data_IF_385205048005
#
_entry.id   IF_385205048005
#
_cell.length_a   1.000
_cell.length_b   1.000
_cell.length_c   1.000
_cell.angle_alpha   90.00
_cell.angle_beta   90.00
_cell.angle_gamma   90.00
#
_symmetry.space_group_name_H-M   'P 1'
#
loop_
_entity.id
_entity.type
_entity.pdbx_description
1 polymer ?
#
# COMPACT_ATOMS: atom_id res chain seq x y z
N UNK A 1 24.01 18.98 -0.82
CA UNK A 1 23.40 18.32 -2.00
C UNK A 1 23.56 19.52 -2.83
N UNK A 2 24.35 19.04 -4.42
CA UNK A 2 24.39 20.34 -5.11
C UNK A 2 22.83 19.81 -6.52
N UNK A 3 22.09 20.83 -6.97
CA UNK A 3 20.97 20.93 -7.48
C UNK A 3 21.31 21.42 -8.89
N UNK A 4 20.62 20.57 -10.00
CA UNK A 4 20.89 21.11 -11.09
C UNK A 4 19.40 21.80 -11.74
N UNK A 5 19.47 22.81 -12.62
CA UNK A 5 18.64 23.61 -12.93
C UNK A 5 17.49 22.95 -14.12
N UNK A 6 16.62 22.91 -14.58
CA UNK A 6 15.98 22.40 -15.73
C UNK A 6 16.51 22.58 -17.05
N UNK A 7 17.51 23.31 -17.13
CA UNK A 7 18.74 22.95 -18.07
C UNK A 7 19.36 22.25 -18.40
N UNK A 8 20.40 22.10 -17.30
CA UNK A 8 21.28 21.23 -16.77
C UNK A 8 20.48 19.60 -17.01
N UNK A 9 19.39 19.62 -16.45
CA UNK A 9 18.48 18.05 -16.50
C UNK A 9 18.12 17.86 -18.18
N UNK A 10 17.79 19.12 -18.78
CA UNK A 10 17.17 18.48 -20.47
C UNK A 10 18.61 18.28 -20.96
N UNK A 11 19.95 18.73 -20.84
CA UNK A 11 21.22 18.08 -21.25
C UNK A 11 21.76 16.56 -20.82
N UNK A 12 21.48 16.47 -19.69
CA UNK A 12 21.42 15.64 -18.31
C UNK A 12 20.63 14.10 -18.87
N UNK A 13 19.77 14.35 -19.42
CA UNK A 13 18.57 12.77 -19.56
C UNK A 13 18.26 13.42 -21.35
N UNK A 14 18.40 14.35 -22.08
CA UNK A 14 18.13 14.56 -23.76
C UNK A 14 16.57 14.33 -23.98
N UNK A 15 15.96 15.49 -23.01
CA UNK A 15 14.63 15.57 -22.98
C UNK A 15 14.11 16.46 -22.94
N UNK A 16 13.18 17.03 -23.49
CA UNK A 16 12.60 18.69 -23.86
C UNK A 16 12.55 19.25 -22.27
N UNK A 17 12.30 20.42 -22.13
CA UNK A 17 12.11 21.27 -20.90
C UNK A 17 10.88 21.03 -20.51
N UNK A 18 9.28 21.39 -21.33
CA UNK A 18 8.65 20.74 -21.54
C UNK A 18 8.06 19.39 -20.60
N UNK A 19 8.75 18.53 -21.00
CA UNK A 19 9.15 17.09 -20.27
C UNK A 19 9.12 16.90 -19.31
N UNK A 20 10.20 17.61 -18.90
CA UNK A 20 10.98 17.89 -17.16
C UNK A 20 10.42 18.45 -16.29
N UNK A 21 9.28 19.57 -16.92
CA UNK A 21 8.37 20.67 -15.90
C UNK A 21 7.23 19.46 -15.61
N UNK A 22 6.72 18.69 -16.59
CA UNK A 22 5.42 17.96 -16.56
C UNK A 22 6.11 16.92 -15.36
N UNK A 23 7.64 16.31 -15.55
CA UNK A 23 7.92 14.84 -14.75
C UNK A 23 7.88 15.77 -13.24
N UNK A 24 8.31 17.09 -13.29
CA UNK A 24 8.19 17.82 -11.70
C UNK A 24 7.00 17.93 -11.27
N UNK A 25 5.73 18.10 -11.91
CA UNK A 25 5.06 18.38 -11.53
C UNK A 25 3.89 16.86 -11.48
N UNK A 26 4.61 15.69 -12.03
CA UNK A 26 3.90 14.88 -11.43
C UNK A 26 4.66 14.36 -10.33
N UNK A 27 5.58 14.73 -9.55
CA UNK A 27 6.21 14.29 -8.61
C UNK A 27 7.35 12.77 -9.16
N UNK A 28 7.87 12.99 -10.18
CA UNK A 28 8.67 11.41 -10.40
C UNK A 28 9.94 11.73 -10.19
N UNK A 29 10.51 12.92 -10.06
CA UNK A 29 12.14 13.36 -9.65
C UNK A 29 12.26 13.78 -8.65
N UNK A 30 12.79 12.64 -7.64
CA UNK A 30 12.95 12.12 -6.50
C UNK A 30 14.06 13.42 -5.79
N UNK A 31 13.34 13.75 -4.78
CA UNK A 31 14.29 15.29 -4.22
C UNK A 31 14.32 16.38 -4.79
N UNK A 32 13.11 16.59 -5.89
CA UNK A 32 13.02 17.79 -6.78
C UNK A 32 12.18 18.56 -5.70
N UNK A 33 12.69 20.03 -5.83
CA UNK A 33 12.01 21.26 -4.91
C UNK A 33 11.65 22.52 -5.88
N UNK A 34 10.72 23.42 -5.60
CA UNK A 34 10.13 24.07 -5.92
C UNK A 34 10.53 25.35 -4.95
N UNK A 35 11.30 26.52 -5.57
CA UNK A 35 11.90 27.48 -5.32
C UNK A 35 11.60 28.79 -6.35
N UNK A 36 10.42 29.63 -5.59
CA UNK A 36 9.77 30.49 -6.05
C UNK A 36 9.15 29.95 -7.69
N UNK A 37 9.96 30.54 -8.80
CA UNK A 37 9.70 30.06 -10.22
C UNK A 37 10.57 28.85 -10.91
N UNK A 38 11.32 28.63 -9.94
CA UNK A 38 12.21 27.35 -10.28
C UNK A 38 12.31 26.30 -9.99
N UNK A 39 12.83 25.17 -10.14
CA UNK A 39 12.68 23.76 -10.06
C UNK A 39 14.63 23.44 -9.70
N UNK A 40 14.56 23.19 -8.24
CA UNK A 40 15.95 22.40 -7.97
C UNK A 40 15.91 20.71 -7.93
N UNK A 41 16.31 20.46 -8.69
CA UNK A 41 16.40 18.68 -9.35
C UNK A 41 17.89 18.58 -8.63
N UNK A 42 17.70 17.32 -7.53
CA UNK A 42 18.96 16.87 -7.41
C UNK A 42 19.66 16.43 -8.31
N UNK A 43 21.37 16.61 -8.42
CA UNK A 43 22.00 16.23 -9.38
C UNK A 43 22.68 14.61 -9.36
N UNK A 44 22.17 14.16 -8.76
CA UNK A 44 22.14 12.68 -8.38
C UNK A 44 20.68 11.99 -8.47
N UNK A 45 19.95 12.53 -9.22
CA UNK A 45 18.56 12.18 -9.65
C UNK A 45 18.63 11.71 -10.75
N UNK A 46 17.92 10.39 -10.44
CA UNK A 46 17.66 9.64 -12.51
C UNK A 46 16.53 10.31 -13.41
N UNK A 47 16.94 10.04 -14.20
CA UNK A 47 15.84 9.95 -15.44
C UNK A 47 14.80 9.17 -15.23
N UNK A 48 13.57 10.31 -15.09
CA UNK A 48 12.04 8.88 -14.89
C UNK A 48 12.34 8.28 -16.08
N UNK A 49 11.55 7.04 -16.04
CA UNK A 49 11.28 6.49 -17.17
C UNK A 49 9.96 6.79 -18.02
N UNK A 50 9.83 6.78 -19.55
CA UNK A 50 8.75 7.24 -20.49
C UNK A 50 7.74 6.08 -20.28
N UNK A 51 7.03 7.04 -19.84
CA UNK A 51 5.45 6.39 -19.87
C UNK A 51 4.92 5.82 -21.09
N UNK A 52 5.33 6.28 -22.04
CA UNK A 52 5.08 6.31 -23.37
C UNK A 52 5.83 5.12 -24.28
N UNK A 53 6.66 4.06 -23.64
CA UNK A 53 7.35 2.91 -24.09
C UNK A 53 7.06 2.19 -23.21
N UNK A 54 6.93 2.09 -21.99
CA UNK A 54 6.15 1.49 -21.43
C UNK A 54 4.45 1.21 -21.17
N UNK A 55 4.40 -0.47 -22.00
CA UNK A 55 3.06 -0.54 -22.31
C UNK A 55 2.67 -1.24 -20.86
N UNK A 56 1.26 -1.61 -21.22
CA UNK A 56 0.57 -2.40 -19.85
C UNK A 56 0.75 -3.93 -20.05
N UNK A 57 0.83 -4.67 -18.89
CA UNK A 57 1.08 -6.25 -19.79
C UNK A 57 -0.07 -6.54 -19.89
N UNK A 58 -0.22 -7.05 -20.59
CA UNK A 58 -1.32 -8.48 -21.28
C UNK A 58 -1.70 -9.85 -20.28
N UNK A 59 -0.92 -9.02 -19.14
CA UNK A 59 -0.67 -10.48 -17.89
C UNK A 59 -2.32 -10.75 -17.50
N UNK A 60 -2.84 -12.50 -18.14
CA UNK A 60 -4.05 -12.97 -17.69
C UNK A 60 -3.61 -13.06 -16.39
N UNK A 61 -4.14 -12.84 -15.31
CA UNK A 61 -4.18 -13.08 -13.75
C UNK A 61 -5.12 -14.49 -14.02
N UNK A 62 -5.05 -15.30 -12.99
CA UNK A 62 -6.10 -16.54 -12.86
C UNK A 62 -7.17 -16.43 -11.74
N UNK A 63 -8.22 -16.03 -11.76
CA UNK A 63 -8.94 -15.58 -10.92
C UNK A 63 -10.30 -16.82 -11.05
N UNK A 64 -10.29 -18.01 -10.58
CA UNK A 64 -11.36 -19.24 -10.88
C UNK A 64 -12.08 -19.02 -9.56
N UNK A 65 -13.29 -18.45 -9.75
CA UNK A 65 -14.48 -18.18 -9.00
C UNK A 65 -15.39 -18.39 -9.52
N UNK A 66 -16.59 -18.70 -8.99
CA UNK A 66 -18.41 -19.02 -9.84
C UNK A 66 -18.70 -17.58 -9.87
N UNK A 67 -19.61 -17.44 -11.15
CA UNK A 67 -20.01 -15.85 -11.59
C UNK A 67 -20.65 -15.04 -10.18
N UNK A 68 -21.42 -16.29 -9.25
CA UNK A 68 -21.90 -15.22 -8.25
C UNK A 68 -20.97 -15.35 -6.83
N UNK A 69 -19.78 -15.30 -6.87
CA UNK A 69 -19.02 -15.23 -5.88
C UNK A 69 -19.32 -14.38 -4.86
N UNK A 70 -19.41 -13.36 -5.61
CA UNK A 70 -19.53 -11.70 -4.79
C UNK A 70 -20.95 -11.00 -4.66
N UNK A 71 -21.86 -12.03 -4.51
CA UNK A 71 -23.25 -11.67 -4.47
C UNK A 71 -23.20 -11.91 -2.76
N UNK A 72 -22.90 -12.27 -1.74
CA UNK A 72 -22.66 -12.01 -0.74
C UNK A 72 -22.21 -10.29 0.05
N UNK A 73 -20.92 -10.51 -0.60
CA UNK A 73 -20.30 -9.36 -0.31
C UNK A 73 -20.99 -7.86 -0.50
N UNK A 74 -21.60 -7.98 -2.10
CA UNK A 74 -22.12 -7.04 -2.98
C UNK A 74 -23.65 -6.53 -1.91
N UNK A 75 -24.33 -7.98 -1.58
CA UNK A 75 -25.59 -7.72 -0.50
C UNK A 75 -25.52 -6.85 0.28
N UNK A 76 -24.33 -7.18 1.35
CA UNK A 76 -23.82 -6.93 2.76
C UNK A 76 -22.93 -5.42 2.45
N UNK A 77 -22.75 -5.11 1.36
CA UNK A 77 -22.07 -3.63 1.66
C UNK A 77 -23.54 -3.10 1.08
N UNK A 78 -24.47 -3.33 0.12
CA UNK A 78 -25.59 -2.68 0.02
C UNK A 78 -26.46 -2.42 1.05
N UNK A 79 -26.63 -3.05 1.77
CA UNK A 79 -27.30 -3.27 2.92
C UNK A 79 -26.48 -1.88 4.05
N UNK A 80 -25.52 -2.05 4.35
CA UNK A 80 -24.34 -0.99 4.67
C UNK A 80 -24.45 0.12 4.68
N UNK A 81 -24.78 0.50 3.36
CA UNK A 81 -24.96 1.46 2.37
C UNK A 81 -26.28 2.05 2.72
N UNK A 82 -27.22 1.03 3.01
CA UNK A 82 -28.34 1.92 3.08
C UNK A 82 -28.77 2.37 4.43
N UNK A 83 -27.79 1.97 5.64
CA UNK A 83 -27.65 2.57 6.99
C UNK A 83 -27.05 3.47 7.13
N UNK A 84 -26.57 4.00 6.07
CA UNK A 84 -25.56 5.05 6.45
C UNK A 84 -26.25 6.73 6.21
N UNK A 85 -25.94 7.59 6.52
CA UNK A 85 -24.53 7.76 8.17
C UNK A 85 -24.62 7.12 9.20
N UNK A 86 -23.74 6.23 9.32
CA UNK A 86 -23.51 5.95 11.19
C UNK A 86 -23.28 6.97 11.76
N UNK A 87 -24.10 7.13 12.94
CA UNK A 87 -24.41 8.18 14.04
C UNK A 87 -22.86 8.35 14.39
N UNK A 88 -22.50 9.31 14.94
CA UNK A 88 -20.56 9.92 14.80
C UNK A 88 -20.57 9.27 16.22
N UNK A 89 -20.68 8.44 17.55
CA UNK A 89 -20.05 8.12 18.08
C UNK A 89 -19.87 6.36 18.21
N UNK A 90 -20.27 6.23 16.94
CA UNK A 90 -20.70 5.19 16.99
C UNK A 90 -19.40 4.33 16.47
N UNK A 91 -19.83 5.75 15.07
CA UNK A 91 -18.37 5.70 13.93
C UNK A 91 -17.09 5.45 15.07
N UNK A 92 -16.88 6.73 15.76
CA UNK A 92 -15.43 6.94 16.25
C UNK A 92 -15.36 5.82 17.28
N UNK A 93 -16.04 5.29 17.73
CA UNK A 93 -15.80 4.23 18.57
C UNK A 93 -14.87 2.82 17.57
N UNK A 94 -16.16 2.65 16.46
CA UNK A 94 -15.58 1.45 15.42
C UNK A 94 -14.20 1.21 15.20
N UNK A 95 -13.95 2.91 14.78
CA UNK A 95 -12.67 3.57 14.07
C UNK A 95 -11.51 3.16 14.65
N UNK A 96 -12.03 3.28 16.22
CA UNK A 96 -10.71 3.37 16.94
C UNK A 96 -10.69 1.67 17.61
N UNK A 97 -11.35 1.14 17.54
CA UNK A 97 -11.20 -0.71 17.51
C UNK A 97 -10.63 -1.56 16.02
N UNK A 98 -11.07 -0.47 15.32
CA UNK A 98 -10.77 -1.35 13.87
C UNK A 98 -9.15 -0.77 13.73
N UNK A 99 -8.80 0.57 13.86
CA UNK A 99 -7.01 1.10 14.17
C UNK A 99 -6.69 0.10 14.90
N UNK A 100 -6.69 -0.06 15.93
CA UNK A 100 -6.08 -0.69 17.11
C UNK A 100 -6.11 -2.62 16.40
N UNK A 101 -6.66 -2.66 15.86
CA UNK A 101 -6.74 -4.23 15.72
C UNK A 101 -6.07 -4.56 14.03
N UNK A 102 -5.90 -3.32 13.44
CA UNK A 102 -5.49 -3.33 12.32
C UNK A 102 -3.82 -3.00 12.51
N UNK A 103 -3.71 -2.44 13.64
CA UNK A 103 -2.18 -2.36 13.59
C UNK A 103 -1.58 -3.20 14.49
N UNK A 104 -2.47 -3.83 15.42
CA UNK A 104 -1.58 -4.66 16.21
C UNK A 104 -1.70 -6.23 15.15
N UNK A 105 -2.28 -6.41 14.39
CA UNK A 105 -2.39 -7.93 13.22
C UNK A 105 -1.15 -7.27 11.88
N UNK A 106 -1.26 -6.43 11.46
CA UNK A 106 -0.41 -5.65 10.41
C UNK A 106 1.10 -6.12 11.00
N UNK A 107 1.27 -5.72 12.15
CA UNK A 107 3.17 -5.80 12.88
C UNK A 107 2.98 -7.07 12.94
N UNK A 108 2.04 -7.84 13.88
CA UNK A 108 2.26 -9.04 14.11
C UNK A 108 2.39 -10.16 13.34
N UNK A 109 2.04 -10.22 12.00
CA UNK A 109 2.40 -10.70 10.93
C UNK A 109 3.96 -10.27 10.48
N UNK A 110 4.47 -9.45 10.18
CA UNK A 110 6.03 -8.61 10.35
C UNK A 110 6.77 -9.45 11.56
N UNK A 111 5.84 -10.03 12.65
CA UNK A 111 6.73 -10.33 14.00
C UNK A 111 6.87 -9.59 15.09
N UNK A 112 6.58 -8.48 15.16
CA UNK A 112 5.98 -7.80 16.50
C UNK A 112 5.48 -8.27 17.66
N UNK A 113 6.20 -8.38 18.44
CA UNK A 113 5.67 -9.11 19.88
C UNK A 113 4.61 -8.25 20.77
N UNK A 114 3.84 -7.36 20.47
CA UNK A 114 3.17 -6.49 21.30
C UNK A 114 1.67 -7.22 21.04
N UNK A 115 1.53 -7.40 22.38
CA UNK A 115 -0.18 -8.19 22.60
C UNK A 115 -1.10 -6.75 22.32
N UNK A 116 -2.44 -7.18 21.90
CA UNK A 116 -3.43 -6.18 21.59
C UNK A 116 -3.79 -4.82 22.75
N UNK A 117 -3.16 -5.60 23.73
CA UNK A 117 -3.68 -4.44 25.24
C UNK A 117 -2.81 -3.24 25.16
N UNK A 118 -0.93 -4.44 24.91
CA UNK A 118 0.42 -3.38 24.89
C UNK A 118 0.46 -2.26 23.58
N UNK A 119 -0.57 -3.12 22.49
CA UNK A 119 -0.39 -1.86 21.71
C UNK A 119 -1.25 -0.83 21.86
N UNK A 120 -2.39 -0.72 22.04
CA UNK A 120 -3.61 0.10 22.24
C UNK A 120 -2.55 1.14 23.58
N UNK A 121 -1.92 0.43 24.50
CA UNK A 121 -1.10 1.08 25.29
C UNK A 121 0.05 2.32 24.86
N UNK A 122 0.42 1.71 23.92
CA UNK A 122 1.65 2.27 22.84
C UNK A 122 1.16 3.22 21.74
N UNK A 123 0.11 2.96 21.59
CA UNK A 123 -0.99 4.52 20.79
C UNK A 123 -1.69 5.35 21.93
N UNK A 124 -2.13 4.79 22.94
CA UNK A 124 -1.74 5.77 24.06
C UNK A 124 -0.89 6.96 24.25
N UNK A 125 0.73 6.65 23.85
CA UNK A 125 1.77 7.36 24.19
C UNK A 125 2.29 6.66 25.18
N UNK A 126 1.87 5.52 25.42
CA UNK A 126 2.79 5.36 27.02
C UNK A 126 3.84 3.77 26.69
N UNK A 127 4.63 3.87 26.82
CA UNK A 127 5.96 3.04 26.98
C UNK A 127 5.65 1.56 27.50
N UNK A 128 5.75 0.60 26.89
CA UNK A 128 5.83 -1.18 27.39
C UNK A 128 7.21 -1.60 27.91
N UNK A 129 7.06 -2.13 28.97
CA UNK A 129 8.59 -2.81 29.97
C UNK A 129 9.29 -3.93 28.70
N UNK A 130 10.41 -4.22 28.08
CA UNK A 130 10.32 -5.58 27.78
C UNK A 130 10.49 -5.21 26.73
N UNK A 131 9.85 -4.47 25.72
CA UNK A 131 9.58 -4.42 23.99
C UNK A 131 10.64 -3.75 23.15
N UNK A 132 10.93 -3.41 22.65
CA UNK A 132 11.79 -2.76 21.94
C UNK A 132 11.49 -1.63 21.24
N UNK A 133 12.16 -0.52 21.35
CA UNK A 133 11.72 0.55 20.85
C UNK A 133 11.20 0.90 19.14
N UNK A 134 11.82 -0.52 18.46
CA UNK A 134 11.13 -0.59 17.51
C UNK A 134 10.06 -0.86 16.96
N UNK A 135 9.89 -1.74 18.21
CA UNK A 135 8.47 -2.39 18.15
C UNK A 135 6.88 -1.75 18.74
N UNK A 136 7.49 -0.51 19.60
CA UNK A 136 6.58 1.00 19.91
C UNK A 136 6.70 1.53 18.58
N UNK A 137 7.69 1.98 18.05
CA UNK A 137 7.26 2.96 16.31
C UNK A 137 6.62 2.59 15.51
N UNK A 138 6.82 0.78 15.05
CA UNK A 138 5.64 0.19 14.06
C UNK A 138 4.58 0.43 14.66
N UNK A 139 4.33 0.39 15.45
CA UNK A 139 2.59 0.33 16.10
C UNK A 139 2.25 2.11 16.10
N UNK A 140 3.01 2.93 16.29
CA UNK A 140 3.02 4.08 16.26
C UNK A 140 2.66 4.31 14.39
N UNK A 141 3.87 4.26 14.11
CA UNK A 141 3.72 4.61 12.56
C UNK A 141 2.81 3.62 11.68
N UNK A 142 2.27 2.93 12.16
CA UNK A 142 1.46 2.29 11.50
C UNK A 142 -0.22 2.93 11.47
N UNK A 143 0.05 3.12 12.63
CA UNK A 143 -1.72 3.68 13.12
C UNK A 143 -2.05 5.54 12.39
N UNK A 144 -0.14 5.95 12.44
CA UNK A 144 0.05 7.14 11.59
C UNK A 144 -0.80 7.26 10.10
N UNK A 145 -0.14 5.94 9.76
CA UNK A 145 0.00 5.47 7.98
C UNK A 145 -2.06 5.41 8.16
N UNK A 146 -2.28 5.07 8.75
CA UNK A 146 -4.17 4.50 8.69
C UNK A 146 -4.73 6.01 8.74
N UNK A 147 -4.50 6.71 9.64
CA UNK A 147 -5.03 8.31 9.58
C UNK A 147 -4.46 8.94 8.25
N UNK A 148 -3.08 8.68 7.58
CA UNK A 148 -2.92 9.13 6.22
C UNK A 148 -3.87 8.69 5.51
N UNK A 149 -4.09 7.65 5.10
CA UNK A 149 -4.82 6.70 4.45
C UNK A 149 -6.70 7.05 4.41
N UNK A 150 -6.97 7.87 5.77
CA UNK A 150 -8.58 8.36 5.80
C UNK A 150 -8.44 9.52 5.23
N UNK A 151 -7.63 10.33 5.19
CA UNK A 151 -7.08 11.73 4.65
C UNK A 151 -7.42 11.56 2.96
N UNK A 152 -6.54 10.78 2.41
CA UNK A 152 -6.50 10.04 1.19
C UNK A 152 -7.55 9.81 0.47
N UNK A 153 -8.37 8.90 1.07
CA UNK A 153 -10.15 8.38 1.15
C UNK A 153 -10.85 9.89 1.02
N UNK A 154 -11.17 10.76 2.12
CA UNK A 154 -11.55 11.55 1.86
C UNK A 154 -11.03 12.66 0.92
N UNK A 155 -10.68 13.25 0.38
CA UNK A 155 -9.88 13.63 -1.03
C UNK A 155 -10.15 12.98 -2.17
N UNK A 156 -10.23 11.38 -1.77
CA UNK A 156 -10.76 11.08 -3.19
C UNK A 156 -9.58 11.12 -4.05
N UNK A 157 -8.12 10.84 -3.74
CA UNK A 157 -6.87 11.12 -4.03
C UNK A 157 -6.27 9.50 -5.01
N UNK A 158 -6.06 9.71 -5.94
CA UNK A 158 -5.51 8.26 -6.80
C UNK A 158 -4.83 7.74 -6.19
N UNK A 159 -4.58 6.18 -6.27
CA UNK A 159 -3.29 5.45 -6.36
C UNK A 159 -2.25 5.94 -6.73
N UNK A 160 -1.20 6.63 -6.25
CA UNK A 160 0.06 7.10 -6.81
C UNK A 160 1.51 6.35 -6.71
N UNK A 161 2.53 6.15 -7.61
CA UNK A 161 3.81 6.04 -6.68
C UNK A 161 3.96 6.97 -5.70
N UNK A 162 3.66 7.88 -5.65
CA UNK A 162 3.87 9.08 -5.07
C UNK A 162 3.49 8.52 -3.34
N UNK A 163 2.10 8.18 -3.24
CA UNK A 163 1.14 8.06 -2.26
C UNK A 163 1.70 6.69 -1.30
N UNK A 164 2.29 5.61 -2.84
CA UNK A 164 3.26 4.56 -1.95
C UNK A 164 3.88 4.78 -1.19
N UNK A 165 4.85 5.49 -1.70
CA UNK A 165 6.42 5.96 -0.76
C UNK A 165 5.91 6.75 0.20
N UNK A 166 4.89 7.92 0.13
CA UNK A 166 4.46 8.18 1.35
C UNK A 166 4.27 7.29 2.15
N UNK A 167 3.56 6.51 2.55
CA UNK A 167 2.49 5.23 3.29
C UNK A 167 3.83 5.16 3.19
N UNK A 168 4.93 4.53 2.61
CA UNK A 168 6.07 4.09 3.33
C UNK A 168 7.49 4.47 3.51
N UNK A 169 7.24 5.84 3.40
CA UNK A 169 7.71 6.90 4.67
C UNK A 169 7.21 7.08 5.92
N UNK A 170 5.88 7.07 6.31
CA UNK A 170 5.19 6.46 7.41
C UNK A 170 5.87 5.25 8.48
N UNK A 171 5.44 4.23 7.22
CA UNK A 171 6.20 3.28 8.04
C UNK A 171 7.48 2.89 9.00
N UNK A 172 8.19 3.52 7.89
CA UNK A 172 9.72 3.36 8.45
C UNK A 172 10.23 4.97 9.36
N UNK A 173 9.43 5.83 10.00
CA UNK A 173 9.21 6.66 9.87
C UNK A 173 10.25 6.50 11.67
N UNK A 174 11.80 7.20 11.88
CA UNK A 174 12.43 7.45 12.85
C UNK A 174 12.79 5.51 13.06
N UNK A 175 12.47 4.81 12.37
CA UNK A 175 12.84 3.65 12.25
C UNK A 175 14.46 3.43 11.70
N UNK A 176 13.77 3.84 10.47
CA UNK A 176 14.97 3.82 8.89
C UNK A 176 14.97 4.65 8.17
N UNK A 177 14.99 5.63 8.74
CA UNK A 177 15.08 7.35 7.88
C UNK A 177 16.03 7.23 6.54
N UNK A 178 16.59 6.43 6.56
CA UNK A 178 17.85 6.89 4.82
C UNK A 178 16.75 5.91 3.88
N UNK A 179 16.14 4.77 3.99
CA UNK A 179 15.46 4.14 3.22
C UNK A 179 14.10 4.42 3.55
N UNK A 180 13.19 5.28 4.22
CA UNK A 180 12.22 5.29 4.29
C UNK A 180 11.44 6.31 2.98
N UNK A 181 10.37 5.79 2.45
CA UNK A 181 9.60 6.00 1.14
C UNK A 181 10.66 6.11 -0.03
N UNK A 182 12.07 4.95 0.33
CA UNK A 182 12.99 5.05 -0.85
C UNK A 182 13.12 3.92 -1.23
N UNK A 183 12.97 3.49 -2.81
CA UNK A 183 13.21 2.28 -3.62
C UNK A 183 14.47 1.77 -3.25
N UNK A 184 14.67 0.22 -2.88
CA UNK A 184 16.15 0.07 -2.31
C UNK A 184 17.51 0.06 -3.56
N UNK A 185 18.04 -0.15 -2.95
CA UNK A 185 19.31 0.29 -4.10
C UNK A 185 20.60 -1.14 -4.31
N UNK A 186 19.44 -2.37 -3.46
CA UNK A 186 20.38 -3.52 -3.82
C UNK A 186 19.28 -4.88 -3.73
N UNK A 187 20.17 -5.75 -4.44
CA UNK A 187 18.62 -7.17 -4.16
C UNK A 187 18.59 -7.77 -2.61
N UNK A 188 17.38 -7.86 -2.81
CA UNK A 188 17.12 -8.65 -1.68
C UNK A 188 16.65 -9.65 -1.44
N UNK A 189 16.60 -10.84 -0.52
CA UNK A 189 15.52 -12.33 -0.54
C UNK A 189 14.73 -12.09 0.10
N UNK A 190 13.33 -12.49 0.42
CA UNK A 190 12.39 -12.60 1.50
C UNK A 190 12.45 -14.05 1.89
N UNK A 191 12.66 -13.67 3.22
CA UNK A 191 12.75 -14.56 3.88
C UNK A 191 11.77 -15.77 3.98
N UNK A 192 11.98 -17.32 3.35
CA UNK A 192 10.56 -18.27 3.59
C UNK A 192 9.64 -18.38 2.48
N UNK A 193 9.94 -16.99 1.25
CA UNK A 193 9.35 -16.96 0.44
C UNK A 193 10.13 -17.86 -0.63
N UNK A 194 9.39 -18.49 -2.12
CA UNK A 194 9.62 -19.11 -2.97
C UNK A 194 10.42 -18.24 -4.10
N UNK A 195 9.53 -16.80 -4.27
CA UNK A 195 9.86 -15.89 -5.05
C UNK A 195 10.83 -15.26 -4.57
N UNK A 196 11.93 -14.62 -5.60
CA UNK A 196 13.15 -14.03 -5.94
C UNK A 196 12.48 -12.42 -6.36
N UNK A 197 13.04 -11.42 -5.47
CA UNK A 197 12.52 -10.06 -5.97
C UNK A 197 13.35 -9.83 -7.17
N UNK A 198 12.69 -8.65 -8.26
CA UNK A 198 13.23 -8.42 -9.41
C UNK A 198 14.26 -7.35 -8.95
N UNK A 199 15.66 -7.59 -10.13
CA UNK A 199 16.71 -7.13 -9.97
C UNK A 199 16.15 -5.19 -9.52
N UNK A 200 17.03 -4.52 -8.80
CA UNK A 200 16.48 -3.21 -8.13
C UNK A 200 16.24 -2.05 -8.97
N UNK A 201 17.56 -2.33 -10.03
CA UNK A 201 17.72 -1.49 -11.12
C UNK A 201 16.20 -1.49 -12.03
N UNK A 202 15.54 -2.52 -11.90
CA UNK A 202 14.48 -2.11 -12.61
C UNK A 202 13.11 -2.03 -11.71
N UNK A 203 13.24 -1.94 -10.53
CA UNK A 203 12.66 -1.23 -9.79
C UNK A 203 11.22 0.11 -9.94
N UNK A 204 12.20 1.06 -10.87
CA UNK A 204 11.32 2.35 -11.14
C UNK A 204 10.64 1.96 -12.50
N UNK A 205 10.60 1.11 -13.33
CA UNK A 205 10.25 0.65 -13.93
C UNK A 205 8.51 -0.01 -14.08
N UNK A 206 9.23 -1.02 -12.92
CA UNK A 206 8.00 -1.87 -12.57
C UNK A 206 7.16 -1.32 -11.72
N UNK A 207 7.60 -0.35 -11.22
CA UNK A 207 6.64 0.19 -10.22
C UNK A 207 5.56 1.58 -10.91
N UNK A 208 6.20 1.81 -12.23
CA UNK A 208 5.33 2.35 -12.77
C UNK A 208 4.99 2.04 -13.81
N UNK A 209 4.81 0.46 -13.88
CA UNK A 209 4.26 -0.87 -14.57
C UNK A 209 3.34 -0.65 -13.65
N UNK A 210 3.41 -1.22 -12.61
CA UNK A 210 2.34 -1.46 -11.60
C UNK A 210 0.94 -0.86 -11.74
N UNK A 211 1.63 0.97 -11.70
CA UNK A 211 0.19 1.66 -11.61
C UNK A 211 -0.27 1.85 -13.14
N UNK A 212 0.35 1.87 -13.83
CA UNK A 212 -0.16 1.65 -15.53
C UNK A 212 -1.14 0.72 -15.29
N UNK A 213 -0.94 -0.75 -14.95
CA UNK A 213 -1.56 -1.80 -15.23
C UNK A 213 -2.92 -1.78 -14.11
N UNK A 214 -2.56 -1.36 -13.13
CA UNK A 214 -3.92 -1.16 -11.93
C UNK A 214 -4.84 0.11 -12.51
N UNK A 215 -4.13 1.19 -13.67
CA UNK A 215 -5.47 1.67 -14.07
C UNK A 215 -6.25 0.90 -15.05
N UNK A 216 -5.88 0.25 -15.33
CA UNK A 216 -7.01 -0.87 -16.72
C UNK A 216 -7.56 -1.69 -15.86
N UNK A 217 -7.27 -1.95 -14.48
CA UNK A 217 -7.91 -2.75 -14.17
C UNK A 217 -9.37 -2.74 -13.55
N UNK A 218 -10.27 -1.80 -13.94
CA UNK A 218 -11.28 -0.97 -13.83
C UNK A 218 -12.75 -2.18 -14.23
N UNK A 219 -11.90 -3.12 -15.11
CA UNK A 219 -13.19 -3.73 -15.40
C UNK A 219 -13.30 -5.12 -14.03
N UNK A 220 -12.31 -5.49 -13.21
CA UNK A 220 -12.54 -6.27 -12.22
C UNK A 220 -12.98 -5.87 -10.82
N UNK A 221 -13.94 -6.92 -10.18
CA UNK A 221 -14.55 -6.36 -8.54
C UNK A 221 -13.54 -5.47 -8.10
N UNK A 222 -14.16 -4.49 -7.51
CA UNK A 222 -12.99 -3.88 -6.77
C UNK A 222 -12.10 -5.08 -5.68
N UNK A 223 -13.03 -5.92 -5.21
CA UNK A 223 -12.04 -6.35 -4.09
C UNK A 223 -10.77 -7.74 -4.90
N UNK A 224 -11.57 -7.88 -6.04
CA UNK A 224 -10.16 -8.66 -7.26
C UNK A 224 -9.28 -7.14 -7.33
N UNK A 225 -9.60 -6.28 -7.74
CA UNK A 225 -8.79 -5.12 -7.97
C UNK A 225 -7.71 -4.50 -7.05
N UNK A 226 -8.49 -4.72 -5.69
CA UNK A 226 -7.28 -4.40 -4.84
C UNK A 226 -6.15 -5.45 -3.92
N UNK A 227 -6.98 -6.55 -4.27
CA UNK A 227 -6.02 -8.05 -3.96
C UNK A 227 -4.86 -8.10 -4.93
N UNK A 228 -4.93 -7.96 -6.25
CA UNK A 228 -4.21 -7.64 -7.33
C UNK A 228 -3.38 -6.36 -7.19
N UNK A 229 -3.71 -5.64 -6.55
CA UNK A 229 -2.67 -4.37 -6.31
C UNK A 229 -1.88 -4.59 -5.18
N UNK A 230 -2.36 -5.19 -4.26
CA UNK A 230 -1.45 -6.04 -2.77
C UNK A 230 -0.51 -6.79 -3.37
N UNK A 231 -1.12 -8.03 -4.31
CA UNK A 231 0.00 -8.97 -4.49
C UNK A 231 1.00 -8.76 -5.51
N UNK A 232 1.12 -7.87 -6.32
CA UNK A 232 2.04 -7.21 -7.57
C UNK A 232 2.79 -6.24 -6.53
N UNK A 233 2.62 -5.75 -5.49
CA UNK A 233 3.32 -4.93 -4.95
C UNK A 233 4.11 -5.78 -4.02
N UNK A 234 3.92 -7.05 -3.49
CA UNK A 234 4.47 -7.43 -2.77
C UNK A 234 5.44 -8.26 -3.61
N UNK A 235 5.07 -8.34 -4.68
CA UNK A 235 5.87 -9.54 -5.89
C UNK A 235 7.25 -8.50 -6.29
N UNK A 236 6.77 -7.10 -6.57
CA UNK A 236 7.98 -6.04 -7.11
C UNK A 236 9.02 -5.95 -5.59
N UNK A 237 8.47 -5.98 -4.60
CA UNK A 237 9.61 -5.36 -3.36
C UNK A 237 10.28 -4.85 -3.75
N UNK A 238 9.76 -3.68 -3.72
CA UNK A 238 10.24 -2.10 -4.40
C UNK A 238 11.21 -1.45 -3.15
N UNK A 239 10.59 -2.16 -1.50
CA UNK A 239 11.88 -1.40 -0.36
C UNK A 239 12.21 -2.58 0.70
N UNK A 240 13.08 -1.91 1.17
CA UNK A 240 14.24 -2.91 1.85
C UNK A 240 13.73 -3.29 3.04
N UNK A 241 12.71 -2.32 3.87
CA UNK A 241 11.74 -3.25 4.60
C UNK A 241 10.13 -2.91 4.98
N UNK A 242 9.25 -2.84 5.24
CA UNK A 242 8.01 -2.47 5.12
C UNK A 242 7.12 -3.05 4.10
N UNK A 243 7.81 -3.57 2.90
CA UNK A 243 6.46 -3.64 2.10
C UNK A 243 5.33 -4.47 2.34
N UNK A 244 5.34 -5.41 3.19
CA UNK A 244 4.16 -6.22 3.53
C UNK A 244 3.26 -5.58 4.33
N UNK A 245 3.58 -4.58 4.93
CA UNK A 245 2.85 -3.15 5.88
C UNK A 245 2.43 -2.30 4.63
N UNK A 246 3.12 -1.75 3.76
CA UNK A 246 2.88 -0.76 2.85
C UNK A 246 1.83 -1.57 2.13
N UNK A 247 2.17 -2.76 1.24
CA UNK A 247 0.93 -3.41 0.37
C UNK A 247 -0.34 -3.58 1.30
N UNK A 248 -0.36 -3.89 2.62
CA UNK A 248 -1.73 -4.32 3.27
C UNK A 248 -2.51 -2.51 3.32
N UNK A 249 -1.95 -1.72 3.52
CA UNK A 249 -2.22 -0.55 3.79
C UNK A 249 -2.98 -0.10 1.90
N UNK A 250 -1.78 -0.25 1.20
CA UNK A 250 -2.81 -0.19 -0.11
C UNK A 250 -3.50 -0.65 -0.57
N UNK A 251 -3.66 -2.30 -0.24
CA UNK A 251 -4.54 -2.78 -0.24
C UNK A 251 -6.30 -2.13 -0.29
N UNK A 252 -6.47 -1.62 1.70
CA UNK A 252 -7.46 -0.79 1.72
C UNK A 252 -7.74 0.48 1.54
N UNK A 253 -7.08 1.19 0.97
CA UNK A 253 -7.19 2.20 0.59
C UNK A 253 -7.49 2.05 -0.65
N UNK A 254 -7.28 1.35 -1.71
CA UNK A 254 -8.30 0.81 -2.77
C UNK A 254 -9.40 0.42 -2.36
N UNK A 255 -9.69 -0.34 -1.47
CA UNK A 255 -10.95 -0.87 -0.70
C UNK A 255 -11.54 0.28 -0.61
N UNK A 256 -11.19 0.83 0.27
CA UNK A 256 -12.03 2.34 1.02
C UNK A 256 -12.50 3.12 0.01
N UNK A 257 -11.31 3.44 -1.27
CA UNK A 257 -11.84 4.36 -2.54
C UNK A 257 -13.13 3.92 -3.29
N UNK A 258 -13.78 2.42 -2.87
CA UNK A 258 -14.55 1.84 -3.84
C UNK A 258 -15.78 1.75 -2.77
N UNK A 259 -15.72 2.36 -1.43
CA UNK A 259 -16.52 2.51 -0.37
C UNK A 259 -16.44 0.90 0.10
N UNK A 260 -15.89 0.01 0.21
CA UNK A 260 -15.79 -0.68 1.08
C UNK A 260 -15.43 -0.23 2.55
N UNK A 261 -15.13 -1.71 3.26
CA UNK A 261 -14.63 -1.44 4.85
C UNK A 261 -12.75 -2.16 4.52
N UNK A 262 -12.11 -1.65 5.13
CA UNK A 262 -10.80 -1.80 5.59
C UNK A 262 -10.86 -3.33 5.87
N UNK A 263 -10.10 -4.29 5.84
CA UNK A 263 -10.25 -5.62 5.65
C UNK A 263 -8.60 -5.82 6.77
N UNK A 264 -8.99 -6.62 7.57
CA UNK A 264 -7.63 -6.75 8.76
C UNK A 264 -7.30 -8.30 8.51
N UNK A 265 -5.89 -8.48 7.89
CA UNK A 265 -5.26 -9.88 7.69
C UNK A 265 -4.93 -10.40 9.46
N UNK A 266 -5.61 -11.23 9.73
CA UNK A 266 -5.24 -11.61 11.31
C UNK A 266 -4.32 -12.41 11.68
N UNK A 267 -3.06 -12.12 11.84
CA UNK A 267 -1.64 -12.80 12.44
C UNK A 267 -2.04 -13.85 12.79
N UNK A 268 -2.94 -15.16 12.97
CA UNK A 268 -3.29 -16.30 13.31
C UNK A 268 -3.26 -16.89 11.71
N UNK A 269 -3.88 -16.33 10.95
CA UNK A 269 -4.04 -16.19 9.39
C UNK A 269 -2.59 -16.28 8.20
N UNK A 270 -1.37 -15.91 9.28
CA UNK A 270 -0.27 -15.31 8.40
C UNK A 270 0.25 -16.75 7.33
N UNK A 271 0.11 -17.79 7.70
CA UNK A 271 0.84 -19.27 6.79
C UNK A 271 -0.52 -18.48 5.55
N UNK A 272 -1.30 -19.18 5.50
CA UNK A 272 -2.56 -19.17 4.53
C UNK A 272 -2.14 -17.65 3.70
N UNK A 273 -1.87 -16.80 4.53
CA UNK A 273 -1.40 -15.32 3.84
C UNK A 273 -0.28 -15.47 2.64
N UNK A 274 0.84 -15.85 3.65
CA UNK A 274 2.17 -16.57 2.80
C UNK A 274 1.65 -17.39 1.54
N UNK A 275 1.08 -18.30 1.65
CA UNK A 275 0.44 -19.57 0.64
C UNK A 275 -0.14 -19.27 -0.25
N UNK A 276 -1.00 -18.14 -0.29
CA UNK A 276 -1.84 -17.50 -1.08
C UNK A 276 -1.17 -16.60 -2.23
N UNK A 277 -0.05 -15.59 -1.75
CA UNK A 277 0.73 -14.79 -1.99
C UNK A 277 1.97 -15.84 -2.87
N UNK A 278 2.20 -16.68 -2.14
CA UNK A 278 3.44 -17.86 -3.35
C UNK A 278 2.95 -18.06 -4.21
N UNK A 279 2.10 -18.82 -4.20
CA UNK A 279 1.12 -19.44 -5.74
C UNK A 279 1.18 -18.53 -6.47
N UNK A 280 0.04 -17.32 -5.96
CA UNK A 280 0.01 -15.84 -6.80
C UNK A 280 1.43 -15.97 -7.61
N UNK A 281 1.94 -15.63 -7.33
CA UNK A 281 3.29 -15.11 -7.74
C UNK A 281 4.69 -16.12 -8.13
N UNK A 282 3.85 -17.46 -8.03
CA UNK A 282 4.83 -18.39 -8.83
C UNK A 282 3.56 -18.53 -9.91
N UNK A 283 2.38 -18.84 -10.07
CA UNK A 283 1.69 -19.35 -11.01
C UNK A 283 0.99 -18.13 -11.78
N UNK A 284 0.73 -16.96 -11.27
CA UNK A 284 -0.42 -15.97 -11.88
C UNK A 284 -1.87 -16.10 -11.08
N UNK A 285 -1.89 -17.49 -10.49
CA UNK A 285 -3.27 -17.75 -9.68
C UNK A 285 -3.36 -17.06 -8.26
N UNK A 286 -4.60 -15.77 -8.48
CA UNK A 286 -4.38 -14.97 -7.52
C UNK A 286 -5.61 -15.38 -6.42
N UNK A 287 -7.00 -16.23 -7.53
CA UNK A 287 -7.60 -17.12 -6.45
C UNK A 287 -7.91 -17.32 -4.75
N UNK A 288 -6.88 -17.92 -4.34
CA UNK A 288 -6.74 -18.03 -3.12
C UNK A 288 -7.04 -16.46 -2.24
N UNK A 289 -5.93 -15.49 -2.61
CA UNK A 289 -5.69 -14.31 -2.02
C UNK A 289 -7.16 -13.22 -2.11
N UNK A 290 -7.82 -13.70 -3.18
CA UNK A 290 -9.08 -13.11 -3.54
C UNK A 290 -10.23 -13.39 -2.61
N UNK A 291 -10.23 -14.89 -2.84
CA UNK A 291 -10.89 -15.25 -1.59
C UNK A 291 -10.96 -15.29 0.07
N UNK A 292 -9.71 -15.04 0.46
CA UNK A 292 -9.22 -14.48 2.00
C UNK A 292 -9.49 -13.16 2.00
N UNK A 293 -9.25 -12.47 0.83
CA UNK A 293 -9.83 -10.93 1.18
C UNK A 293 -11.22 -10.27 1.42
N UNK A 294 -11.95 -11.36 0.38
CA UNK A 294 -13.32 -11.66 0.08
C UNK A 294 -14.21 -11.82 1.43
N UNK A 295 -13.24 -13.40 2.02
CA UNK A 295 -14.07 -13.70 3.70
C UNK A 295 -13.79 -12.63 4.54
N UNK A 296 -12.71 -11.62 4.63
CA UNK A 296 -12.42 -11.02 5.64
C UNK A 296 -13.39 -9.97 5.81
N UNK A 297 -13.29 -9.34 4.10
CA UNK A 297 -14.80 -7.96 4.03
C UNK A 297 -16.06 -8.30 4.47
N UNK A 298 -16.53 -9.71 4.09
CA UNK A 298 -17.39 -10.02 4.67
C UNK A 298 -17.92 -10.34 6.08
N UNK A 299 -16.34 -10.50 6.55
CA UNK A 299 -16.72 -10.23 8.10
C UNK A 299 -16.21 -8.90 8.74
N UNK A 300 -16.22 -8.27 8.39
CA UNK A 300 -16.16 -6.59 8.75
C UNK A 300 -17.75 -6.31 8.50
N UNK A 301 -18.04 -5.91 6.94
CA UNK A 301 -19.43 -5.69 6.69
C UNK A 301 -20.11 -5.94 7.67
N UNK A 302 -20.44 -7.43 8.25
CA UNK A 302 -20.96 -7.99 9.54
C UNK A 302 -20.98 -7.70 10.61
N UNK A 303 -19.63 -7.40 10.75
CA UNK A 303 -19.18 -5.83 12.39
C UNK A 303 -19.98 -5.11 12.52
N UNK A 304 -19.59 -4.35 11.34
CA UNK A 304 -20.55 -3.21 10.71
C UNK A 304 -22.05 -2.84 11.46
N UNK A 305 -22.65 -4.43 10.54
CA UNK A 305 -24.08 -4.17 10.85
C UNK A 305 -24.47 -4.41 12.15
N UNK A 306 -23.80 -5.56 12.51
CA UNK A 306 -24.20 -6.09 13.72
C UNK A 306 -24.25 -4.27 15.31
N UNK A 307 -23.86 -3.60 14.77
CA UNK A 307 -23.68 -2.23 15.47
C UNK A 307 -24.68 -1.06 14.64
N UNK A 308 -25.14 -1.50 14.08
CA UNK A 308 -26.60 -0.26 13.36
C UNK A 308 -27.82 -1.32 13.32
#
# INVERSE_FOLDING_TARGET
MGFMTTKEAVEKWNISERRIRQLLQDGRIEGAVKVGNSWNIPIDADKPVDKRIIKPDDNKFIIDLDDNYFDEVDSLKKELDRKRPIPKETLKSLKESINLEWTYNSNGIEGNTLTLRETQVVLEGITVGGKSIKEHLEAINHEKAILYLDDLVKDKNPITEWNIKNIHQLILKDIDNENAGRYRKENVTIKGATHIPPDYLKLPELMEKLILNYNTWNEYHPIIKAALLHGELVKIHPFVDGNGRTSRLLMNLDLMNSGYNPVIIKKELRLKYYEALDKAHTTGNYTDFVKLVTKLEVEMLKKYLELL
#
